data_IF_530391607598
#
_entry.id   IF_530391607598
#
_cell.length_a   1.000
_cell.length_b   1.000
_cell.length_c   1.000
_cell.angle_alpha   90.00
_cell.angle_beta   90.00
_cell.angle_gamma   90.00
#
_symmetry.space_group_name_H-M   'P 1'
#
loop_
_entity.id
_entity.type
_entity.pdbx_description
1 polymer ?
#
# COMPACT_ATOMS: atom_id res chain seq x y z
N UNK A 1 6.16 -68.35 11.48
CA UNK A 1 6.01 -68.37 12.79
C UNK A 1 7.10 -66.73 12.88
N UNK A 2 6.52 -66.19 14.04
CA UNK A 2 7.43 -64.71 14.72
C UNK A 2 8.80 -64.51 14.16
N UNK A 3 9.61 -63.47 14.22
CA UNK A 3 9.54 -62.25 14.30
C UNK A 3 10.96 -61.03 13.90
N UNK A 4 10.75 -60.37 13.76
CA UNK A 4 11.93 -58.95 14.16
C UNK A 4 13.32 -58.98 13.07
N UNK A 5 14.51 -58.21 13.07
CA UNK A 5 14.46 -56.86 13.09
C UNK A 5 15.82 -56.48 12.54
N UNK A 6 15.82 -55.56 11.41
CA UNK A 6 15.81 -53.91 11.38
C UNK A 6 15.33 -53.08 10.20
N UNK A 7 15.07 -52.17 9.81
CA UNK A 7 15.94 -50.61 10.15
C UNK A 7 17.21 -50.63 9.61
N UNK A 8 17.24 -49.28 8.75
CA UNK A 8 18.10 -48.56 8.30
C UNK A 8 17.24 -47.50 7.33
N UNK A 9 17.44 -46.51 8.20
CA UNK A 9 17.43 -45.11 7.38
C UNK A 9 18.46 -44.64 5.99
N UNK A 10 18.10 -43.98 5.39
CA UNK A 10 18.85 -43.24 4.50
C UNK A 10 17.99 -41.61 4.30
N UNK A 11 17.58 -41.01 5.03
CA UNK A 11 17.57 -39.86 5.02
C UNK A 11 18.15 -38.73 4.01
N UNK A 12 18.03 -38.75 3.03
CA UNK A 12 19.15 -37.84 2.23
C UNK A 12 18.58 -36.42 2.14
N UNK A 13 19.02 -35.54 3.31
CA UNK A 13 18.77 -34.37 3.52
C UNK A 13 19.57 -33.96 2.34
N UNK A 14 19.19 -33.27 1.23
CA UNK A 14 19.69 -32.11 0.70
C UNK A 14 18.87 -31.07 1.28
N UNK A 15 20.18 -29.92 1.71
CA UNK A 15 20.35 -28.83 2.27
C UNK A 15 20.11 -28.32 1.02
N UNK A 16 19.13 -27.98 1.05
CA UNK A 16 19.73 -26.40 -0.38
C UNK A 16 19.74 -24.84 0.47
N UNK A 17 20.90 -25.16 0.19
CA UNK A 17 21.81 -23.57 1.11
C UNK A 17 20.98 -22.76 0.53
N UNK A 18 19.94 -21.95 0.71
CA UNK A 18 19.51 -20.89 0.22
C UNK A 18 21.07 -19.63 0.65
N UNK A 19 21.14 -19.64 -0.06
CA UNK A 19 22.42 -18.65 -0.17
C UNK A 19 21.25 -16.78 0.02
N UNK A 20 21.08 -16.35 1.07
CA UNK A 20 20.63 -15.04 1.53
C UNK A 20 21.59 -14.34 0.89
N UNK A 21 21.53 -13.95 -0.67
CA UNK A 21 22.30 -12.83 -0.82
C UNK A 21 21.94 -11.41 -0.27
N UNK A 22 22.25 -11.33 1.27
CA UNK A 22 22.00 -9.81 1.69
C UNK A 22 22.93 -8.79 1.03
N UNK A 23 22.28 -9.05 -0.33
CA UNK A 23 22.22 -6.85 -0.52
C UNK A 23 21.01 -6.44 0.50
N UNK A 24 21.60 -6.42 1.40
CA UNK A 24 20.85 -5.16 1.76
C UNK A 24 20.53 -4.21 1.07
N UNK A 25 19.21 -4.07 0.78
CA UNK A 25 19.00 -3.14 -0.25
C UNK A 25 18.81 -1.75 1.15
N UNK A 26 19.15 -0.95 -0.14
CA UNK A 26 19.46 1.09 0.39
C UNK A 26 18.43 1.21 1.55
N UNK A 27 18.66 1.75 2.61
CA UNK A 27 17.90 2.38 3.82
C UNK A 27 16.65 2.84 2.57
N UNK A 28 17.38 3.95 1.81
CA UNK A 28 16.10 4.69 1.55
C UNK A 28 15.26 4.19 0.37
N UNK A 29 15.64 3.34 -0.60
CA UNK A 29 14.79 2.71 -1.76
C UNK A 29 14.10 1.80 -0.81
N UNK A 30 14.21 0.65 0.49
CA UNK A 30 13.82 0.19 0.67
C UNK A 30 12.65 1.37 1.91
N UNK A 31 12.68 2.17 2.08
CA UNK A 31 11.86 3.04 2.67
C UNK A 31 10.70 3.94 1.45
N UNK A 32 11.18 4.22 0.73
CA UNK A 32 10.69 4.35 -0.87
C UNK A 32 9.65 3.05 -1.17
N UNK A 33 10.04 2.04 -1.42
CA UNK A 33 9.64 0.43 -1.67
C UNK A 33 8.13 0.48 -0.72
N UNK A 34 7.94 0.80 0.37
CA UNK A 34 7.15 0.59 1.62
C UNK A 34 5.98 1.96 1.72
N UNK A 35 6.99 3.12 0.87
CA UNK A 35 5.99 4.03 0.55
C UNK A 35 4.85 4.01 -0.66
N UNK A 36 5.26 3.34 -1.33
CA UNK A 36 4.79 2.86 -2.80
C UNK A 36 4.01 2.12 -2.98
N UNK A 37 3.97 0.79 -1.73
CA UNK A 37 2.99 -0.39 -1.63
C UNK A 37 1.78 0.18 -0.67
N UNK A 38 2.18 0.79 0.04
CA UNK A 38 0.96 1.73 0.85
C UNK A 38 0.46 2.78 -0.25
N UNK A 39 0.56 3.28 -1.25
CA UNK A 39 0.39 4.06 -2.42
C UNK A 39 -0.61 3.63 -2.80
N UNK A 40 -0.04 2.41 -3.63
CA UNK A 40 -0.54 1.42 -5.03
C UNK A 40 -2.31 0.66 -3.35
N UNK A 41 -2.26 0.44 -2.46
CA UNK A 41 -2.68 0.02 -1.61
C UNK A 41 -4.06 0.91 -1.24
N UNK A 42 -3.72 2.55 -1.42
CA UNK A 42 -4.57 3.31 -1.25
C UNK A 42 -5.31 3.80 -2.89
N UNK A 43 -4.81 3.55 -3.94
CA UNK A 43 -5.19 3.54 -4.95
C UNK A 43 -5.60 3.18 -6.11
N UNK A 44 -4.89 1.87 -6.02
CA UNK A 44 -5.41 0.44 -7.00
C UNK A 44 -6.94 -0.12 -6.51
N UNK A 45 -7.69 0.10 -6.93
CA UNK A 45 -8.89 0.11 -6.45
C UNK A 45 -9.63 -0.67 -7.72
N UNK A 46 -10.41 -1.76 -7.66
CA UNK A 46 -11.22 -2.35 -8.61
C UNK A 46 -12.67 -2.16 -8.26
N UNK A 47 -13.71 -1.38 -9.13
CA UNK A 47 -14.69 -1.19 -9.24
C UNK A 47 -14.97 -2.17 -8.74
N UNK A 48 -15.18 -3.11 -9.29
CA UNK A 48 -15.77 -4.96 -8.61
C UNK A 48 -16.27 -5.22 -7.70
N UNK A 49 -14.91 -5.19 -6.87
CA UNK A 49 -14.47 -5.38 -6.19
C UNK A 49 -15.26 -4.59 -4.41
N UNK A 50 -15.05 -3.17 -5.29
CA UNK A 50 -15.76 -2.31 -3.97
C UNK A 50 -17.26 -1.64 -3.76
N UNK A 51 -17.80 -2.43 -5.12
CA UNK A 51 -18.85 -1.82 -5.53
C UNK A 51 -20.29 -2.37 -4.00
N UNK A 52 -19.95 -3.97 -3.73
CA UNK A 52 -20.39 -3.99 -2.60
C UNK A 52 -20.00 -3.98 -1.33
N UNK A 53 -18.75 -3.30 -1.26
CA UNK A 53 -18.53 -3.04 0.00
C UNK A 53 -19.57 -2.03 1.34
N UNK A 54 -19.83 -2.60 2.51
CA UNK A 54 -20.53 -1.78 3.02
C UNK A 54 -19.44 -0.85 4.05
N UNK A 55 -20.03 0.12 4.28
CA UNK A 55 -19.00 1.44 4.73
C UNK A 55 -18.44 1.32 5.71
N UNK A 56 -19.61 0.63 7.00
CA UNK A 56 -19.34 -0.01 8.13
C UNK A 56 -17.63 -1.05 8.75
N UNK A 57 -17.16 -1.04 7.16
CA UNK A 57 -16.31 -2.34 7.37
C UNK A 57 -15.02 -1.28 6.97
N UNK A 58 -14.68 -0.11 7.02
CA UNK A 58 -13.55 0.53 7.37
C UNK A 58 -12.71 -0.15 7.90
N UNK A 59 -12.67 0.32 9.22
CA UNK A 59 -11.46 0.00 10.36
C UNK A 59 -10.49 -1.44 10.27
N UNK A 60 -11.95 -2.48 9.85
CA UNK A 60 -11.25 -3.92 9.44
C UNK A 60 -10.38 -4.52 8.29
N UNK A 61 -11.00 -3.45 7.22
CA UNK A 61 -10.38 -3.35 5.59
C UNK A 61 -9.18 -2.34 5.56
N UNK A 62 -9.15 -1.55 6.62
CA UNK A 62 -7.60 -0.70 6.68
C UNK A 62 -6.49 -1.61 7.52
N UNK A 63 -7.22 -1.62 8.71
CA UNK A 63 -6.15 -3.61 9.18
C UNK A 63 -5.78 -4.35 7.86
N UNK A 64 -6.87 -5.46 7.59
CA UNK A 64 -6.15 -6.20 6.25
C UNK A 64 -5.21 -5.81 5.13
N UNK A 65 -5.79 -4.16 4.89
CA UNK A 65 -4.57 -4.57 3.45
C UNK A 65 -3.55 -3.22 4.01
N UNK A 66 -3.40 -2.62 5.01
CA UNK A 66 -2.85 -1.93 5.74
C UNK A 66 -1.72 -2.12 6.70
N UNK A 67 -2.19 -3.35 7.22
CA UNK A 67 -1.57 -3.67 8.75
C UNK A 67 0.05 -4.20 8.86
N UNK A 68 0.35 -4.56 7.53
CA UNK A 68 1.84 -5.00 7.59
C UNK A 68 2.72 -3.80 6.97
N UNK A 69 2.31 -2.83 6.12
CA UNK A 69 2.86 -1.34 5.89
C UNK A 69 2.48 -0.12 6.25
N UNK A 70 1.75 -0.27 7.33
CA UNK A 70 1.31 1.16 8.08
C UNK A 70 1.50 0.93 9.53
N UNK A 71 2.03 2.23 10.40
CA UNK A 71 1.59 1.88 11.76
C UNK A 71 0.32 1.78 11.83
N UNK A 72 -0.16 1.19 13.60
CA UNK A 72 -0.92 1.43 14.01
C UNK A 72 -1.85 2.99 14.21
N UNK A 73 -0.61 3.95 14.31
CA UNK A 73 -1.09 5.40 14.45
C UNK A 73 -1.45 5.80 12.92
N UNK A 74 -1.16 5.63 11.67
CA UNK A 74 -1.62 5.68 10.32
C UNK A 74 -2.77 5.03 9.68
N UNK A 75 -3.11 4.19 10.57
CA UNK A 75 -3.86 3.56 10.11
C UNK A 75 -4.94 3.58 10.81
N UNK A 76 -5.02 4.55 12.16
CA UNK A 76 -5.98 5.04 13.13
C UNK A 76 -6.64 6.49 12.53
N UNK A 77 -5.34 7.08 11.69
CA UNK A 77 -6.03 8.40 11.35
C UNK A 77 -6.33 8.60 10.00
N UNK A 78 -6.09 7.03 8.94
CA UNK A 78 -6.78 6.79 7.63
C UNK A 78 -8.27 6.63 7.95
N UNK A 79 -8.59 5.60 9.05
CA UNK A 79 -10.02 5.70 9.74
C UNK A 79 -10.76 6.60 10.26
N UNK A 80 -10.15 7.76 10.96
CA UNK A 80 -10.60 9.18 11.60
C UNK A 80 -10.94 9.90 10.11
N UNK A 81 -9.93 10.40 8.91
CA UNK A 81 -10.04 11.15 8.39
C UNK A 81 -10.72 10.66 7.04
N UNK A 82 -11.53 9.13 7.14
CA UNK A 82 -11.98 8.52 6.00
C UNK A 82 -10.94 8.48 4.70
N UNK A 83 -10.19 8.57 4.71
CA UNK A 83 -8.94 8.46 3.51
C UNK A 83 -9.66 7.77 2.23
N UNK A 84 -9.24 6.12 3.04
CA UNK A 84 -9.32 5.05 1.73
C UNK A 84 -10.83 5.36 1.17
N UNK A 85 -11.67 5.38 2.15
CA UNK A 85 -13.47 5.58 2.40
C UNK A 85 -13.67 6.38 1.45
N UNK A 86 -13.00 7.57 1.08
CA UNK A 86 -13.13 8.99 0.49
C UNK A 86 -13.01 8.31 -1.53
N UNK A 87 -11.61 8.34 -1.68
CA UNK A 87 -11.00 7.41 -2.52
C UNK A 87 -12.13 6.36 -3.92
N UNK A 88 -12.49 5.60 -2.41
CA UNK A 88 -13.74 4.19 -3.12
C UNK A 88 -14.72 4.79 -3.54
N UNK A 89 -15.27 6.12 -2.75
CA UNK A 89 -16.44 6.76 -2.85
C UNK A 89 -16.50 7.14 -4.63
N UNK A 90 -15.15 7.85 -4.61
CA UNK A 90 -15.03 8.27 -6.09
C UNK A 90 -14.72 7.20 -6.96
N UNK A 91 -14.41 5.98 -7.10
CA UNK A 91 -14.61 4.89 -7.34
C UNK A 91 -15.92 4.84 -7.61
N UNK A 92 -17.03 4.65 -6.93
CA UNK A 92 -18.07 4.11 -6.78
C UNK A 92 -18.93 4.78 -7.40
N UNK A 93 -19.23 5.76 -7.48
CA UNK A 93 -19.62 7.24 -7.81
C UNK A 93 -19.57 7.28 -9.79
N UNK A 94 -18.51 7.57 -9.90
CA UNK A 94 -17.77 7.17 -10.97
C UNK A 94 -17.84 5.46 -11.81
N UNK A 95 -17.86 4.77 -11.20
CA UNK A 95 -17.92 3.51 -11.57
C UNK A 95 -16.88 3.42 -12.80
N UNK A 96 -15.53 3.29 -12.07
CA UNK A 96 -13.98 3.07 -12.40
C UNK A 96 -13.48 3.14 -11.74
N UNK A 97 -12.38 1.63 -12.35
CA UNK A 97 -10.95 1.32 -12.13
C UNK A 97 -9.98 2.40 -11.49
N UNK A 98 -9.13 2.62 -10.41
CA UNK A 98 -8.31 3.89 -10.18
C UNK A 98 -6.82 2.73 -10.12
N UNK A 99 -5.63 3.48 -10.59
CA UNK A 99 -4.25 2.80 -10.53
C UNK A 99 -3.40 3.68 -10.54
N UNK A 100 -2.67 3.55 -9.92
CA UNK A 100 -1.18 4.52 -9.57
C UNK A 100 -0.23 3.98 -10.93
N UNK A 101 -0.61 5.17 -12.10
CA UNK A 101 0.27 4.88 -13.35
C UNK A 101 1.90 5.75 -12.68
N UNK A 102 2.31 6.59 -12.11
CA UNK A 102 3.57 6.42 -11.48
C UNK A 102 3.14 7.07 -10.00
N UNK A 103 4.41 7.37 -9.33
CA UNK A 103 5.13 7.61 -7.97
C UNK A 103 6.44 8.22 -8.31
N UNK A 104 6.82 9.33 -7.82
CA UNK A 104 8.15 9.78 -7.66
C UNK A 104 8.27 10.66 -6.04
N UNK A 105 9.44 10.21 -5.69
CA UNK A 105 9.68 10.48 -4.41
C UNK A 105 10.99 11.45 -4.40
N UNK A 106 10.86 12.84 -3.82
CA UNK A 106 12.01 13.92 -3.14
C UNK A 106 12.29 13.42 -1.65
N UNK A 107 13.51 13.45 -1.27
CA UNK A 107 13.87 13.42 0.15
C UNK A 107 13.43 14.89 1.06
N UNK A 108 12.58 14.46 1.85
CA UNK A 108 12.17 15.48 2.96
C UNK A 108 13.15 16.11 3.57
N UNK A 109 12.48 16.76 4.83
CA UNK A 109 13.77 17.38 5.80
C UNK A 109 13.78 16.22 6.97
N UNK A 110 13.30 14.73 7.13
CA UNK A 110 13.84 14.10 8.13
C UNK A 110 14.55 12.33 7.43
N UNK A 111 16.15 12.86 7.62
CA UNK A 111 16.80 11.61 7.64
C UNK A 111 17.73 10.82 8.64
N UNK A 112 16.95 9.92 9.38
CA UNK A 112 17.26 9.35 10.59
C UNK A 112 17.69 7.93 10.17
N UNK A 113 18.48 7.29 11.68
CA UNK A 113 18.27 5.91 10.45
C UNK A 113 17.45 4.81 10.73
N UNK A 114 16.71 5.12 11.30
CA UNK A 114 15.13 4.41 11.63
C UNK A 114 13.52 5.66 11.15
N UNK A 115 14.28 6.22 10.98
CA UNK A 115 12.92 7.46 10.13
C UNK A 115 13.02 8.81 8.63
N UNK A 116 12.56 8.23 7.73
CA UNK A 116 12.31 8.79 6.11
C UNK A 116 11.32 9.42 6.38
N UNK A 117 11.38 11.44 5.60
CA UNK A 117 10.46 11.55 5.51
C UNK A 117 10.29 11.84 3.91
N UNK A 118 9.47 11.58 3.18
CA UNK A 118 9.35 11.85 1.50
C UNK A 118 8.42 12.80 1.12
N UNK A 119 8.42 13.99 0.35
CA UNK A 119 7.36 14.57 -0.07
C UNK A 119 7.22 13.92 -1.64
N UNK A 120 5.92 13.79 -1.77
CA UNK A 120 5.62 12.95 -3.12
C UNK A 120 4.85 13.66 -4.25
N UNK A 121 4.94 13.12 -5.71
CA UNK A 121 3.99 13.57 -6.81
C UNK A 121 3.43 12.21 -7.33
N UNK A 122 2.26 12.10 -7.16
CA UNK A 122 1.62 10.89 -7.93
C UNK A 122 0.35 10.79 -9.33
N UNK A 123 0.39 10.52 -9.78
CA UNK A 123 0.00 10.51 -11.27
C UNK A 123 -1.09 9.13 -11.15
N UNK A 124 -2.47 9.12 -10.65
CA UNK A 124 -3.02 8.10 -10.82
C UNK A 124 -4.25 7.73 -12.17
N UNK A 125 -4.31 6.86 -12.54
CA UNK A 125 -5.71 6.55 -13.83
C UNK A 125 -6.72 6.15 -13.05
N UNK A 126 -7.75 6.89 -13.64
CA UNK A 126 -9.39 6.91 -13.45
C UNK A 126 -10.07 6.20 -14.94
N UNK A 127 -10.20 4.74 -14.88
CA UNK A 127 -11.02 3.80 -15.81
C UNK A 127 -12.21 4.28 -16.22
N UNK A 128 -12.72 5.13 -16.18
CA UNK A 128 -14.05 5.43 -16.22
C UNK A 128 -15.05 4.06 -17.32
N UNK A 129 -16.31 3.47 -17.44
CA UNK A 129 -16.58 2.42 -17.49
C UNK A 129 -16.97 2.81 -19.26
N UNK A 130 -15.96 2.43 -20.20
CA UNK A 130 -16.45 3.30 -21.57
C UNK A 130 -15.18 3.70 -22.21
N UNK A 131 -13.79 3.70 -21.95
CA UNK A 131 -12.45 3.69 -22.27
C UNK A 131 -12.13 4.72 -22.14
N UNK A 132 -12.43 5.78 -21.30
CA UNK A 132 -12.25 6.85 -20.82
C UNK A 132 -11.22 7.21 -19.53
N UNK A 133 -10.20 7.24 -20.02
CA UNK A 133 -8.76 7.54 -19.20
C UNK A 133 -8.98 8.97 -18.53
N UNK A 134 -8.99 9.06 -17.56
CA UNK A 134 -8.85 10.49 -16.65
C UNK A 134 -7.28 10.56 -16.02
N UNK A 135 -6.57 11.43 -16.44
CA UNK A 135 -5.18 11.78 -15.26
C UNK A 135 -5.38 12.34 -14.25
N UNK A 136 -5.40 11.80 -12.77
CA UNK A 136 -5.07 12.47 -11.48
C UNK A 136 -4.32 12.43 -11.39
N UNK A 137 -3.62 13.65 -10.86
CA UNK A 137 -2.20 14.27 -10.19
C UNK A 137 -2.78 14.60 -8.59
N UNK A 138 -1.65 14.13 -7.87
CA UNK A 138 -2.10 14.56 -6.21
C UNK A 138 -0.45 14.48 -5.40
N UNK A 139 -0.23 15.08 -4.55
CA UNK A 139 1.18 15.83 -3.97
C UNK A 139 0.66 15.26 -2.30
N UNK A 140 1.68 15.12 -1.73
CA UNK A 140 1.73 15.30 -0.51
C UNK A 140 3.15 14.98 0.08
N UNK A 141 3.10 14.74 1.68
CA UNK A 141 4.82 14.36 2.16
C UNK A 141 3.90 13.26 3.27
N UNK A 142 4.87 12.08 3.24
CA UNK A 142 5.22 11.04 4.07
C UNK A 142 6.15 10.91 5.13
N UNK A 143 6.16 10.14 6.13
CA UNK A 143 7.04 9.57 6.68
C UNK A 143 6.76 7.66 7.23
N UNK A 144 7.88 7.34 6.78
CA UNK A 144 8.23 6.30 7.09
C UNK A 144 8.92 5.78 8.16
N UNK A 145 8.78 4.56 9.10
CA UNK A 145 10.14 4.44 10.24
C UNK A 145 10.35 2.78 9.77
N UNK A 146 11.51 2.73 10.49
CA UNK A 146 11.77 1.35 10.60
C UNK A 146 11.61 0.48 12.14
N UNK A 147 10.86 -0.07 11.27
CA UNK A 147 10.14 -1.63 13.25
C UNK A 147 10.95 -2.70 12.51
N UNK A 148 10.77 -3.88 13.67
CA UNK A 148 11.20 -5.14 13.80
C UNK A 148 10.83 -5.74 12.62
N UNK A 149 9.43 -5.17 11.95
CA UNK A 149 8.99 -6.48 11.15
C UNK A 149 9.45 -6.06 9.55
N UNK A 150 9.82 -4.37 9.16
CA UNK A 150 10.02 -3.60 8.17
C UNK A 150 10.05 -1.80 8.15
N UNK A 151 10.28 -1.40 6.85
CA UNK A 151 9.96 0.22 6.88
C UNK A 151 8.34 0.01 6.73
N UNK A 152 7.57 0.94 7.38
CA UNK A 152 5.71 0.89 7.33
C UNK A 152 5.84 2.44 7.45
N UNK A 153 4.85 3.17 6.67
CA UNK A 153 4.38 4.38 6.89
C UNK A 153 3.82 4.35 8.40
N UNK A 154 4.08 5.89 8.77
CA UNK A 154 4.11 6.48 10.08
C UNK A 154 2.88 7.56 9.91
N UNK A 155 2.97 8.15 9.37
CA UNK A 155 2.02 9.20 8.82
C UNK A 155 2.25 9.89 7.27
N UNK A 156 0.87 10.04 6.71
CA UNK A 156 0.82 10.47 5.25
C UNK A 156 -0.21 11.82 5.96
N UNK A 157 0.25 12.80 4.99
CA UNK A 157 -0.19 14.26 4.74
C UNK A 157 -0.44 14.79 3.33
N UNK A 158 -1.27 13.74 2.70
CA UNK A 158 -1.77 13.90 1.46
C UNK A 158 -2.85 15.30 1.20
N UNK A 159 -2.85 15.68 -0.18
CA UNK A 159 -3.39 17.46 -0.20
C UNK A 159 -4.89 16.91 -0.70
N UNK A 160 -5.38 15.85 -1.60
CA UNK A 160 -6.21 15.49 -1.76
C UNK A 160 -6.86 16.68 -2.83
N UNK A 161 -6.08 17.26 -3.84
CA UNK A 161 -6.41 18.15 -4.64
C UNK A 161 -7.19 17.37 -6.01
N UNK A 162 -6.21 16.60 -6.92
CA UNK A 162 -7.20 16.00 -8.05
C UNK A 162 -8.24 15.49 -7.49
N UNK A 163 -8.21 14.14 -6.30
CA UNK A 163 -9.37 13.74 -5.77
C UNK A 163 -10.62 14.90 -6.01
N UNK A 164 -10.96 15.82 -5.34
CA UNK A 164 -11.69 16.88 -5.02
C UNK A 164 -12.19 17.27 -6.26
N UNK A 165 -10.99 17.60 -7.37
CA UNK A 165 -11.40 18.32 -8.11
C UNK A 165 -12.16 17.32 -9.30
N UNK A 166 -11.86 15.73 -8.95
CA UNK A 166 -12.62 14.85 -9.92
C UNK A 166 -14.25 14.48 -9.11
N UNK A 167 -14.04 14.56 -7.68
CA UNK A 167 -15.39 14.43 -7.41
C UNK A 167 -16.33 15.36 -7.35
N UNK A 168 -15.80 16.70 -7.89
CA UNK A 168 -16.59 17.84 -7.67
C UNK A 168 -17.22 17.72 -9.45
N UNK A 169 -16.50 17.08 -10.25
CA UNK A 169 -17.00 16.59 -11.45
C UNK A 169 -17.93 15.76 -11.69
N UNK A 170 -17.76 14.75 -10.88
CA UNK A 170 -18.54 13.61 -10.93
C UNK A 170 -20.48 13.85 -10.61
N UNK A 171 -20.72 14.96 -9.99
CA UNK A 171 -21.81 15.76 -9.35
C UNK A 171 -22.46 16.66 -10.48
N UNK A 172 -22.27 16.55 -11.64
CA UNK A 172 -22.81 17.59 -12.44
C UNK A 172 -23.11 17.06 -13.87
#
# INVERSE_FOLDING_TARGET
MRINIKISLFISFISALIVLTSCSADPEEAAKEAATEFKEIQFDINYEEIAELELFTAPERIEEKCGDIATENEREYLVMNGVMTFIEKISRERQSDMSVNHISFETGNVEEDDERSFDYDIEISDHETGDTIETINDLGQLVVVKTEEGWKVDKDLQQMKGLSELYEKSLQ
#
